data_IF_275971893637
#
_entry.id   IF_275971893637
#
_cell.length_a   1.000
_cell.length_b   1.000
_cell.length_c   1.000
_cell.angle_alpha   90.00
_cell.angle_beta   90.00
_cell.angle_gamma   90.00
#
_symmetry.space_group_name_H-M   'P 1'
#
loop_
_entity.id
_entity.type
_entity.pdbx_description
1 polymer ?
#
# COMPACT_ATOMS: atom_id res chain seq x y z
N UNK A 1 3.04 -12.96 -10.62
CA UNK A 1 2.89 -11.41 -9.91
C UNK A 1 1.63 -12.16 -8.70
N UNK A 2 2.23 -11.91 -7.50
CA UNK A 2 1.60 -12.60 -6.77
C UNK A 2 0.39 -11.72 -6.03
N UNK A 3 -0.60 -12.38 -6.56
CA UNK A 3 -2.07 -11.51 -5.21
C UNK A 3 -2.27 -11.26 -4.33
N UNK A 4 -2.95 -10.36 -3.57
CA UNK A 4 -3.03 -10.27 -2.36
C UNK A 4 -4.66 -11.15 -1.98
N UNK A 5 -4.18 -11.26 -0.13
CA UNK A 5 -5.09 -12.45 0.23
C UNK A 5 -5.91 -11.69 1.35
N UNK A 6 -6.80 -11.70 1.42
CA UNK A 6 -7.88 -10.95 2.61
C UNK A 6 -8.01 -12.27 3.67
N UNK A 7 -7.68 -11.59 5.13
CA UNK A 7 -7.14 -12.45 6.45
C UNK A 7 -8.75 -11.70 6.59
N UNK A 8 -9.48 -12.57 7.94
CA UNK A 8 -10.34 -12.84 9.02
C UNK A 8 -9.66 -12.50 10.68
N UNK A 9 -9.88 -11.43 11.36
CA UNK A 9 -9.06 -11.12 12.34
C UNK A 9 -10.32 -11.25 13.58
N UNK A 10 -11.42 -12.32 13.52
CA UNK A 10 -12.16 -11.74 14.32
C UNK A 10 -13.00 -10.45 14.85
N UNK A 11 -13.43 -9.94 14.00
CA UNK A 11 -13.71 -8.38 14.08
C UNK A 11 -13.21 -7.26 13.24
N UNK A 12 -12.34 -7.73 12.49
CA UNK A 12 -11.36 -7.33 11.59
C UNK A 12 -10.96 -7.66 10.69
N UNK A 13 -10.20 -6.90 9.47
CA UNK A 13 -9.99 -7.71 8.11
C UNK A 13 -8.26 -7.14 8.35
N UNK A 14 -7.55 -8.22 6.90
CA UNK A 14 -6.61 -7.62 7.07
C UNK A 14 -6.34 -8.05 5.45
N UNK A 15 -5.68 -7.41 4.79
CA UNK A 15 -5.28 -7.89 3.26
C UNK A 15 -3.91 -7.89 3.01
N UNK A 16 -3.24 -8.86 3.03
CA UNK A 16 -1.69 -9.03 2.67
C UNK A 16 -1.09 -9.13 1.65
N UNK A 17 -0.11 -8.48 0.69
CA UNK A 17 0.68 -8.44 0.15
C UNK A 17 2.17 -8.96 0.31
N UNK A 18 2.52 -9.49 -0.38
CA UNK A 18 4.26 -9.95 -0.38
C UNK A 18 5.22 -9.89 -1.89
N UNK A 19 6.18 -9.22 -1.90
CA UNK A 19 6.73 -8.83 -3.23
C UNK A 19 8.14 -9.51 -3.14
N UNK A 20 8.93 -10.37 -3.46
CA UNK A 20 10.20 -10.45 -3.61
C UNK A 20 10.67 -9.25 -4.72
N UNK A 21 11.95 -8.52 -4.24
CA UNK A 21 12.25 -7.45 -4.73
C UNK A 21 13.82 -7.08 -5.05
N UNK A 22 14.19 -7.23 -6.40
CA UNK A 22 15.59 -7.88 -6.49
C UNK A 22 16.68 -6.23 -6.86
N UNK A 23 16.14 -5.58 -5.59
CA UNK A 23 17.18 -4.39 -5.03
C UNK A 23 17.64 -5.12 -3.61
N UNK A 24 18.45 -3.98 -3.16
CA UNK A 24 18.95 -3.60 -2.03
C UNK A 24 17.86 -3.46 -1.07
N UNK A 25 17.62 -3.85 0.41
CA UNK A 25 17.20 -3.69 1.64
C UNK A 25 17.31 -1.63 1.46
N UNK A 26 17.89 -1.23 1.58
CA UNK A 26 18.44 0.06 2.07
C UNK A 26 17.82 1.06 0.64
N UNK A 27 17.35 0.44 -0.39
CA UNK A 27 17.19 1.17 -1.79
C UNK A 27 15.53 1.21 -1.29
N UNK A 28 15.02 -0.11 -1.44
CA UNK A 28 13.67 -0.03 -0.88
C UNK A 28 13.11 0.08 0.38
N UNK A 29 14.10 0.56 1.09
CA UNK A 29 13.55 1.03 2.48
C UNK A 29 13.37 2.55 2.01
N UNK A 30 14.18 3.03 1.40
CA UNK A 30 13.96 4.90 0.93
C UNK A 30 12.84 5.04 0.18
N UNK A 31 12.50 4.07 -0.29
CA UNK A 31 11.46 4.03 -1.43
C UNK A 31 10.12 3.87 -0.94
N UNK A 32 9.78 3.05 0.75
CA UNK A 32 8.84 3.08 1.03
C UNK A 32 8.85 4.27 2.27
N UNK A 33 9.75 4.72 2.86
CA UNK A 33 9.95 5.61 3.95
C UNK A 33 10.13 7.65 3.36
N UNK A 34 10.78 7.41 2.07
CA UNK A 34 10.89 9.14 1.95
C UNK A 34 9.97 9.27 1.45
N UNK A 35 9.14 10.96 1.67
CA UNK A 35 7.84 11.22 0.94
C UNK A 35 8.26 11.63 -0.16
N UNK A 36 9.33 11.97 -1.13
CA UNK A 36 9.22 11.96 -2.44
C UNK A 36 9.73 10.99 -3.20
N UNK A 37 10.24 9.66 -2.84
CA UNK A 37 10.15 8.87 -3.68
C UNK A 37 8.83 7.77 -3.04
N UNK A 38 8.13 8.25 -2.03
CA UNK A 38 6.62 7.62 -1.69
C UNK A 38 5.43 8.05 -3.03
N UNK A 39 5.68 9.19 -3.49
CA UNK A 39 5.01 10.00 -4.80
C UNK A 39 5.09 9.08 -5.63
N UNK A 40 6.00 8.03 -6.28
CA UNK A 40 5.70 7.24 -7.07
C UNK A 40 5.03 6.11 -6.99
N UNK A 41 4.55 5.65 -6.19
CA UNK A 41 3.56 4.70 -6.16
C UNK A 41 2.77 4.56 -4.57
N UNK A 42 2.93 5.46 -3.55
CA UNK A 42 1.74 5.09 -2.65
C UNK A 42 0.66 6.58 -3.10
N UNK A 43 -0.91 5.63 -2.44
CA UNK A 43 -2.00 6.88 -3.39
C UNK A 43 -1.96 8.30 -3.14
N UNK A 44 -1.66 8.98 -1.71
CA UNK A 44 -1.35 9.92 -1.66
C UNK A 44 0.34 10.47 -1.04
N UNK A 45 -0.09 11.76 -1.37
CA UNK A 45 1.51 12.57 -0.54
C UNK A 45 1.30 12.40 1.09
N UNK A 46 2.47 12.37 1.48
CA UNK A 46 2.67 12.10 3.16
C UNK A 46 3.74 13.28 3.15
N UNK A 47 3.21 13.56 4.68
CA UNK A 47 4.17 14.64 5.31
C UNK A 47 4.10 14.57 6.75
N UNK A 48 5.41 14.69 7.87
CA UNK A 48 4.82 14.82 8.88
C UNK A 48 6.30 14.07 9.34
N UNK A 49 6.53 13.48 10.87
CA UNK A 49 7.65 12.74 11.38
C UNK A 49 7.66 11.64 11.20
N UNK A 50 8.81 10.92 10.41
CA UNK A 50 8.84 9.04 10.85
C UNK A 50 9.23 9.09 11.95
N UNK A 51 8.62 9.08 13.51
CA UNK A 51 8.93 8.55 14.63
C UNK A 51 7.92 7.98 15.12
N UNK A 52 7.75 7.41 16.26
CA UNK A 52 6.81 6.45 17.05
C UNK A 52 6.09 8.08 17.44
N UNK A 53 4.63 7.85 17.46
CA UNK A 53 4.15 8.72 17.56
C UNK A 53 3.96 10.25 17.12
N UNK A 54 4.46 10.35 15.87
CA UNK A 54 5.06 11.15 14.84
C UNK A 54 3.81 10.98 14.55
N UNK A 55 2.91 12.75 14.26
CA UNK A 55 1.60 12.91 12.95
C UNK A 55 2.02 12.82 11.92
N UNK A 56 1.59 12.01 11.25
CA UNK A 56 1.64 12.25 9.28
C UNK A 56 0.22 13.00 9.16
N UNK A 57 0.34 13.69 7.74
CA UNK A 57 -0.55 14.08 6.99
C UNK A 57 -0.71 13.74 5.61
N UNK A 58 -1.88 13.29 4.97
CA UNK A 58 -1.86 12.55 3.76
C UNK A 58 -2.94 13.66 2.80
N UNK A 59 -2.43 13.92 1.74
CA UNK A 59 -2.68 14.91 1.08
C UNK A 59 -3.11 14.29 -0.67
N UNK A 60 -4.36 14.51 -1.13
CA UNK A 60 -4.50 13.70 -2.61
C UNK A 60 -3.45 14.20 -3.66
N UNK A 61 -3.25 13.62 -4.51
CA UNK A 61 -2.49 14.00 -5.51
C UNK A 61 -2.97 15.05 -6.34
N UNK A 62 -1.43 16.17 -6.75
CA UNK A 62 -2.08 17.51 -6.31
C UNK A 62 -3.24 18.36 -5.77
N UNK A 63 -3.32 18.31 -4.63
CA UNK A 63 -3.79 18.78 -3.88
C UNK A 63 -5.70 18.12 -3.80
N UNK A 64 -5.68 17.20 -4.61
CA UNK A 64 -7.02 16.23 -4.67
C UNK A 64 -7.87 15.77 -3.51
N UNK A 65 -9.02 15.87 -3.29
CA UNK A 65 -9.79 15.50 -2.40
C UNK A 65 -9.12 16.01 -0.70
N UNK A 66 -9.98 15.67 0.30
CA UNK A 66 -9.13 16.72 1.09
C UNK A 66 -8.19 15.59 2.31
N UNK A 67 -7.04 16.43 3.24
CA UNK A 67 -6.16 16.00 3.93
C UNK A 67 -7.04 15.26 4.86
N UNK A 68 -6.28 13.96 5.28
CA UNK A 68 -6.75 13.18 6.92
C UNK A 68 -4.91 13.07 7.26
N UNK A 69 -5.36 12.81 8.39
CA UNK A 69 -4.38 12.91 9.68
C UNK A 69 -3.99 10.81 9.78
N UNK A 70 -2.65 10.93 9.92
CA UNK A 70 -2.42 9.87 10.13
C UNK A 70 -0.55 9.64 11.68
N UNK A 71 -0.85 8.86 12.19
CA UNK A 71 0.58 8.76 13.02
C UNK A 71 1.18 7.80 12.78
N UNK A 72 2.60 7.50 13.04
CA UNK A 72 3.39 6.29 13.22
C UNK A 72 3.18 5.75 13.98
N UNK A 73 2.70 4.83 14.64
CA UNK A 73 2.58 3.49 15.03
C UNK A 73 3.85 2.82 15.87
N UNK A 74 4.74 2.36 15.04
CA UNK A 74 6.15 1.63 15.11
C UNK A 74 6.52 1.55 13.71
N UNK A 75 8.30 1.89 14.45
CA UNK A 75 9.49 1.92 13.33
C UNK A 75 10.40 1.49 14.02
N UNK A 76 10.94 0.76 12.86
CA UNK A 76 12.37 -0.60 12.53
C UNK A 76 13.53 0.20 11.76
N UNK A 77 14.81 1.25 11.86
CA UNK A 77 15.17 1.43 10.64
C UNK A 77 15.19 0.33 9.70
N UNK A 78 15.34 0.09 8.46
CA UNK A 78 15.67 -0.80 7.80
C UNK A 78 14.50 -2.34 7.38
N UNK A 79 13.37 -2.08 8.55
CA UNK A 79 12.93 -3.32 8.43
C UNK A 79 11.47 -3.05 8.42
N UNK A 80 10.83 -2.18 9.11
CA UNK A 80 9.52 -1.89 9.84
C UNK A 80 8.79 -0.58 9.62
N UNK A 81 7.52 -0.06 9.02
CA UNK A 81 7.42 0.82 9.42
C UNK A 81 5.74 0.56 9.74
N UNK A 82 5.02 1.43 10.46
CA UNK A 82 3.35 0.81 10.72
C UNK A 82 2.60 2.09 10.64
N UNK A 83 1.65 2.81 10.27
CA UNK A 83 1.31 3.82 10.93
C UNK A 83 -0.58 3.82 10.40
N UNK A 84 -1.04 4.67 10.89
CA UNK A 84 -2.54 4.98 10.78
C UNK A 84 -2.83 5.53 9.44
N UNK A 85 -3.87 5.21 9.27
CA UNK A 85 -3.84 5.93 7.42
C UNK A 85 -5.07 6.33 7.42
N UNK A 86 -6.39 7.37 8.02
CA UNK A 86 -7.66 7.47 7.97
C UNK A 86 -7.71 6.51 9.30
N UNK A 87 -8.66 5.71 8.84
CA UNK A 87 -9.16 4.16 9.99
C UNK A 87 -8.58 3.20 9.65
N UNK A 88 -7.40 3.02 8.75
CA UNK A 88 -6.68 2.01 8.29
C UNK A 88 -5.37 1.81 9.03
N UNK A 89 -5.08 0.70 9.43
CA UNK A 89 -3.68 0.60 9.93
C UNK A 89 -2.84 -0.39 8.68
N UNK A 90 -1.90 0.79 8.37
CA UNK A 90 -0.89 0.22 7.36
C UNK A 90 0.70 -0.43 7.66
N UNK A 91 0.93 -1.89 7.51
CA UNK A 91 2.22 -2.36 7.88
C UNK A 91 3.28 -2.62 6.97
N UNK A 92 4.44 -2.14 6.82
CA UNK A 92 5.77 -2.72 5.58
C UNK A 92 6.49 -2.97 6.42
N UNK A 93 6.56 -4.13 5.91
CA UNK A 93 7.83 -5.06 6.57
C UNK A 93 9.02 -5.22 5.73
N UNK A 94 10.31 -5.05 5.42
CA UNK A 94 11.30 -5.69 4.83
C UNK A 94 11.89 -6.29 5.32
N UNK A 95 12.52 -7.57 4.72
CA UNK A 95 13.12 -8.78 5.16
C UNK A 95 14.60 -9.36 3.75
N UNK A 96 15.70 -8.56 4.20
CA UNK A 96 17.01 -9.07 3.60
C UNK A 96 16.92 -9.87 3.22
N UNK A 97 17.76 -10.37 1.98
CA UNK A 97 17.71 -11.68 1.29
C UNK A 97 18.77 -12.21 0.01
N UNK A 98 19.81 -12.49 0.18
CA UNK A 98 21.07 -12.39 -0.94
C UNK A 98 20.92 -11.88 -2.33
N UNK A 99 20.09 -11.78 -2.67
CA UNK A 99 19.78 -11.16 -4.09
C UNK A 99 18.53 -9.86 -4.23
N UNK A 100 18.21 -9.60 -2.80
CA UNK A 100 16.89 -8.58 -2.94
C UNK A 100 16.86 -8.20 -1.22
N UNK A 101 15.56 -8.05 -1.75
CA UNK A 101 14.48 -8.12 -0.13
C UNK A 101 13.13 -8.86 -0.42
N UNK A 102 12.35 -9.25 0.34
CA UNK A 102 10.86 -9.16 0.67
C UNK A 102 10.16 -8.91 1.14
N UNK A 103 9.10 -7.59 0.55
CA UNK A 103 8.05 -6.56 1.28
C UNK A 103 7.34 -7.09 1.55
N UNK A 104 6.39 -7.54 2.22
CA UNK A 104 5.29 -7.40 3.02
C UNK A 104 4.44 -6.06 3.33
N UNK A 105 3.38 -5.90 2.73
CA UNK A 105 1.85 -4.82 3.15
C UNK A 105 0.98 -5.11 4.30
N UNK A 106 0.49 -4.90 4.92
CA UNK A 106 -0.41 -5.33 5.55
C UNK A 106 -1.18 -4.21 5.78
N UNK A 107 -2.49 -4.36 5.19
CA UNK A 107 -3.49 -2.98 5.46
C UNK A 107 -4.91 -4.05 6.40
N UNK A 108 -4.93 -3.62 7.44
CA UNK A 108 -5.78 -3.59 8.55
C UNK A 108 -7.37 -3.02 8.73
N UNK A 109 -8.60 -3.18 8.82
CA UNK A 109 -9.22 -2.40 8.61
C UNK A 109 -10.55 -3.08 8.73
N UNK A 110 -11.94 -2.26 9.14
CA UNK A 110 -12.98 -2.66 9.74
C UNK A 110 -14.04 -3.13 8.59
N UNK A 111 -14.03 -2.55 7.65
CA UNK A 111 -15.35 -2.55 6.81
C UNK A 111 -14.81 -3.63 5.71
N UNK A 112 -15.38 -5.02 5.65
CA UNK A 112 -15.02 -6.08 4.64
C UNK A 112 -15.35 -5.12 3.45
N UNK A 113 -16.54 -4.87 2.96
CA UNK A 113 -17.11 -4.24 1.42
C UNK A 113 -15.90 -3.69 0.62
N UNK A 114 -14.82 -2.74 1.38
CA UNK A 114 -13.77 -2.30 0.65
C UNK A 114 -13.08 -3.02 0.34
N UNK A 115 -12.66 -4.30 0.45
CA UNK A 115 -11.47 -5.46 0.69
C UNK A 115 -10.58 -5.63 -0.90
N UNK A 116 -11.40 -5.56 -2.01
CA UNK A 116 -11.57 -5.98 -3.31
C UNK A 116 -11.14 -4.49 -3.92
N UNK A 117 -11.99 -3.34 -3.40
CA UNK A 117 -11.59 -2.30 -4.10
C UNK A 117 -9.96 -1.92 -3.69
N UNK A 118 -9.87 -2.25 -2.24
CA UNK A 118 -8.57 -1.81 -1.73
C UNK A 118 -7.61 -2.64 -2.18
N UNK A 119 -7.99 -4.02 -2.14
CA UNK A 119 -6.41 -5.04 -2.73
C UNK A 119 -6.63 -4.50 -4.01
N UNK A 120 -6.94 -3.99 -5.06
CA UNK A 120 -7.26 -3.52 -6.85
C UNK A 120 -5.39 -2.33 -6.05
N UNK A 121 -6.15 -1.39 -5.33
CA UNK A 121 -5.48 -0.79 -5.22
C UNK A 121 -3.95 -0.80 -4.78
N UNK A 122 -4.20 -1.23 -3.74
CA UNK A 122 -2.67 -1.59 -3.01
C UNK A 122 -2.21 -2.23 -4.54
N UNK A 123 -2.48 -3.67 -5.21
CA UNK A 123 -1.43 -4.60 -5.79
C UNK A 123 -1.23 -3.15 -7.33
N UNK A 124 -1.85 -2.46 -7.80
CA UNK A 124 -1.15 -1.40 -8.22
C UNK A 124 0.02 -0.48 -7.83
N UNK A 125 -0.08 -0.08 -6.44
CA UNK A 125 0.70 0.98 -6.12
C UNK A 125 2.04 0.00 -5.89
N UNK A 126 1.72 -1.53 -5.31
CA UNK A 126 3.16 -2.67 -5.70
C UNK A 126 4.03 -2.45 -6.93
N UNK A 127 2.73 -2.34 -8.06
CA UNK A 127 3.56 -2.55 -9.13
C UNK A 127 3.73 -1.46 -9.82
N UNK A 128 3.60 -0.16 -9.43
CA UNK A 128 3.89 0.93 -9.75
C UNK A 128 5.61 1.22 -8.83
N UNK A 129 5.08 0.92 -7.23
CA UNK A 129 6.98 0.32 -6.71
C UNK A 129 7.84 -0.26 -7.60
N UNK A 130 7.44 -1.70 -7.86
CA UNK A 130 8.38 -2.26 -9.10
C UNK A 130 8.78 -1.60 -10.35
N UNK A 131 8.15 -1.14 -10.67
CA UNK A 131 8.07 -0.34 -12.40
C UNK A 131 9.56 1.11 -11.77
N UNK A 132 9.04 1.69 -10.87
CA UNK A 132 9.98 2.91 -10.07
C UNK A 132 11.13 2.48 -9.88
N UNK A 133 11.74 1.36 -9.27
CA UNK A 133 12.72 0.65 -8.54
C UNK A 133 13.33 0.34 -9.80
N UNK A 134 12.84 -0.41 -10.73
CA UNK A 134 13.37 -1.33 -11.99
C UNK A 134 13.44 -0.17 -13.23
N UNK A 135 12.72 0.40 -13.59
CA UNK A 135 13.10 1.59 -14.73
C UNK A 135 12.75 2.75 -14.30
N UNK A 136 12.73 3.40 -13.01
CA UNK A 136 12.33 4.76 -13.05
C UNK A 136 10.73 5.43 -13.49
N UNK A 137 10.75 4.72 -14.46
CA UNK A 137 9.53 5.13 -15.09
C UNK A 137 7.96 3.48 -14.78
N UNK A 138 6.67 4.44 -15.04
CA UNK A 138 5.77 3.27 -14.92
C UNK A 138 5.50 2.68 -16.43
N UNK A 139 4.70 1.51 -16.78
CA UNK A 139 4.74 0.50 -17.74
C UNK A 139 3.69 0.45 -17.97
N UNK A 140 2.67 0.93 -17.25
CA UNK A 140 0.72 1.01 -17.61
C UNK A 140 0.68 2.49 -17.47
N UNK A 141 -0.75 2.61 -17.37
CA UNK A 141 -1.19 4.01 -17.31
C UNK A 141 -1.89 3.54 -15.85
N UNK A 142 -1.76 5.17 -15.09
CA UNK A 142 -2.65 4.71 -13.72
C UNK A 142 -4.05 4.65 -13.67
N UNK A 143 -4.35 3.58 -12.87
CA UNK A 143 -6.01 2.85 -12.90
C UNK A 143 -6.10 1.49 -14.11
N UNK A 144 -5.30 1.42 -14.64
CA UNK A 144 -4.91 0.83 -15.79
C UNK A 144 -5.09 -1.01 -15.25
N UNK A 145 -3.68 -0.79 -14.14
CA UNK A 145 -3.56 -2.12 -13.46
C UNK A 145 -5.19 -2.59 -12.46
N UNK A 146 -5.49 -1.44 -11.97
CA UNK A 146 -6.63 -1.42 -10.94
C UNK A 146 -7.88 -2.11 -11.63
N UNK A 147 -8.22 -1.80 -12.81
CA UNK A 147 -9.20 -1.86 -13.47
C UNK A 147 -8.82 -3.39 -14.18
N UNK A 148 -7.64 -4.02 -14.39
CA UNK A 148 -7.41 -5.10 -14.73
C UNK A 148 -7.56 -6.14 -13.52
N UNK A 149 -7.04 -5.89 -12.66
CA UNK A 149 -6.86 -7.08 -10.66
C UNK A 149 -8.31 -6.95 -10.17
N UNK A 150 -8.98 -5.88 -10.08
CA UNK A 150 -10.33 -5.58 -9.81
C UNK A 150 -11.32 -7.13 -9.50
N UNK A 151 -11.88 -7.11 -10.90
CA UNK A 151 -12.21 -8.97 -11.35
C UNK A 151 -11.99 -9.70 -10.44
N UNK A 152 -10.65 -9.90 -10.55
CA UNK A 152 -10.04 -11.07 -9.58
C UNK A 152 -10.42 -10.78 -8.63
N UNK A 153 -9.98 -9.89 -7.68
CA UNK A 153 -10.51 -9.64 -6.44
C UNK A 153 -11.93 -10.19 -5.73
N UNK A 154 -12.72 -9.11 -6.97
CA UNK A 154 -13.82 -9.69 -6.44
C UNK A 154 -14.59 -11.31 -6.52
N UNK A 155 -13.87 -12.15 -7.61
CA UNK A 155 -13.77 -13.45 -7.92
C UNK A 155 -13.42 -14.23 -6.52
N UNK A 156 -12.09 -13.40 -6.26
CA UNK A 156 -11.86 -14.28 -5.11
C UNK A 156 -11.82 -14.11 -3.68
N UNK A 157 -12.64 -12.92 -3.23
CA UNK A 157 -13.01 -12.66 -2.01
C UNK A 157 -14.47 -12.37 -1.42
N UNK A 158 -15.37 -12.42 -2.78
CA UNK A 158 -16.74 -12.60 -3.12
C UNK A 158 -17.43 -11.47 -2.54
N UNK A 159 -19.00 -11.45 -2.28
CA UNK A 159 -19.55 -10.38 -2.79
C UNK A 159 -19.81 -9.55 -1.41
N UNK A 160 -19.61 -10.15 -0.52
CA UNK A 160 -19.48 -9.24 0.74
C UNK A 160 -18.14 -8.42 1.15
N UNK A 161 -17.13 -8.77 0.50
CA UNK A 161 -15.79 -8.14 0.01
C UNK A 161 -16.14 -7.17 -1.00
N UNK A 162 -16.84 -6.75 -1.74
CA UNK A 162 -16.55 -6.95 -2.94
C UNK A 162 -17.87 -5.50 -2.80
N UNK A 163 -18.41 -5.13 -1.86
CA UNK A 163 -19.77 -4.38 -1.97
C UNK A 163 -19.90 -2.65 -2.15
N UNK A 164 -18.07 -1.79 -1.89
CA UNK A 164 -17.78 -0.93 -2.45
C UNK A 164 -17.38 -0.99 -3.64
N UNK A 165 -17.86 -0.10 -4.48
CA UNK A 165 -17.09 -0.01 -6.16
C UNK A 165 -16.02 1.41 -6.12
N UNK A 166 -15.39 1.06 -7.10
CA UNK A 166 -14.12 2.11 -7.19
C UNK A 166 -14.58 3.56 -6.69
N UNK A 167 -12.96 3.84 -5.69
CA UNK A 167 -13.15 5.15 -5.38
C UNK A 167 -13.52 6.49 -5.95
N UNK A 168 -14.42 7.89 -5.51
CA UNK A 168 -14.45 8.67 -6.53
C UNK A 168 -13.20 9.67 -7.23
N UNK A 169 -13.97 9.46 -8.49
CA UNK A 169 -12.61 10.37 -9.19
C UNK A 169 -11.45 8.95 -9.96
N UNK A 170 -11.78 7.89 -9.97
CA UNK A 170 -10.93 7.00 -10.92
C UNK A 170 -11.29 6.45 -11.88
#
# INVERSE_FOLDING_TARGET
MTAGTLEDLGGRWRLRFTREIAHPQEKVWRAITEPEHMRAWFPQDVSGQWVVGGPLVFSGPEGRGPDFDGEVLAYQPQSLVEFRWGTDVIRLELAGRPDGCTLTLLDTFDEVGKAARDAAGWHECLDRLTDDLDKGELSFQPGQRWAEVHPRYVAAFGLEASALGPPPGA
#
